data_IF_104680316053
#
_entry.id   IF_104680316053
#
_cell.length_a   1.000
_cell.length_b   1.000
_cell.length_c   1.000
_cell.angle_alpha   90.00
_cell.angle_beta   90.00
_cell.angle_gamma   90.00
#
_symmetry.space_group_name_H-M   'P 1'
#
loop_
_entity.id
_entity.type
_entity.pdbx_description
1 polymer ?
#
# COMPACT_ATOMS: atom_id res chain seq x y z
N UNK A 1 38.24 14.99 0.74
CA UNK A 1 36.58 15.12 0.74
C UNK A 1 36.27 13.84 0.95
N UNK A 2 35.49 13.13 1.57
CA UNK A 2 35.32 11.84 1.82
C UNK A 2 33.66 12.09 1.42
N UNK A 3 33.17 11.04 0.74
CA UNK A 3 31.80 11.08 -0.12
C UNK A 3 30.97 10.10 0.87
N UNK A 4 30.07 10.65 1.62
CA UNK A 4 29.29 10.13 2.36
C UNK A 4 28.02 9.88 1.53
N UNK A 5 27.73 8.63 1.39
CA UNK A 5 26.69 7.68 0.47
C UNK A 5 25.94 8.27 1.12
N UNK A 6 24.64 9.13 1.05
CA UNK A 6 22.93 9.13 1.07
C UNK A 6 22.30 7.92 1.08
N UNK A 7 22.28 6.99 2.07
CA UNK A 7 21.57 5.56 2.47
C UNK A 7 20.15 6.36 2.39
N UNK A 8 19.97 7.13 1.62
CA UNK A 8 18.19 7.22 1.79
C UNK A 8 17.66 6.39 1.68
N UNK A 9 17.48 5.46 2.57
CA UNK A 9 16.76 3.95 3.11
C UNK A 9 15.70 4.74 4.29
N UNK A 10 14.96 5.59 3.54
CA UNK A 10 13.42 6.16 4.40
C UNK A 10 12.62 5.17 4.58
N UNK A 11 13.14 4.77 6.00
CA UNK A 11 12.22 3.79 6.67
C UNK A 11 10.35 3.89 6.15
N UNK A 12 9.91 2.59 5.32
CA UNK A 12 8.85 3.22 5.41
C UNK A 12 7.76 3.26 6.70
N UNK A 13 7.30 4.18 6.64
CA UNK A 13 6.00 4.17 7.99
C UNK A 13 5.17 2.84 7.97
N UNK A 14 5.34 2.72 9.31
CA UNK A 14 4.40 1.46 9.42
C UNK A 14 3.20 1.51 10.24
N UNK A 15 2.00 1.27 9.27
CA UNK A 15 0.53 1.87 9.69
C UNK A 15 0.04 0.54 9.94
N UNK A 16 -0.73 0.68 11.21
CA UNK A 16 -1.56 -0.42 11.76
C UNK A 16 -3.27 -0.14 11.85
N UNK A 17 -4.03 -0.69 10.95
CA UNK A 17 -5.40 -0.96 11.50
C UNK A 17 -5.93 -1.77 11.69
N UNK A 18 -7.29 -1.43 12.28
CA UNK A 18 -7.79 -2.61 12.87
C UNK A 18 -9.21 -3.45 11.84
N UNK A 19 -9.41 -4.46 11.99
CA UNK A 19 -10.13 -4.86 10.96
C UNK A 19 -10.76 -6.31 11.30
N UNK A 20 -12.31 -6.28 10.42
CA UNK A 20 -12.95 -7.99 11.26
C UNK A 20 -11.82 -8.72 10.29
N UNK A 21 -11.98 -9.87 10.98
CA UNK A 21 -11.26 -11.07 10.72
C UNK A 21 -11.67 -11.61 9.33
N UNK A 22 -13.12 -11.10 9.16
CA UNK A 22 -13.22 -12.01 7.54
C UNK A 22 -13.08 -11.16 6.15
N UNK A 23 -12.76 -9.69 6.85
CA UNK A 23 -11.93 -9.02 5.83
C UNK A 23 -10.87 -9.32 5.69
N UNK A 24 -9.71 -9.32 6.33
CA UNK A 24 -8.93 -9.71 6.15
C UNK A 24 -8.08 -10.89 5.49
N UNK A 25 -8.43 -11.75 6.16
CA UNK A 25 -8.49 -13.40 5.33
C UNK A 25 -9.49 -12.94 3.40
N UNK A 26 -10.04 -12.06 3.54
CA UNK A 26 -10.51 -11.89 2.19
C UNK A 26 -9.31 -11.35 1.20
N UNK A 27 -8.90 -10.09 2.06
CA UNK A 27 -7.89 -9.03 1.76
C UNK A 27 -6.09 -10.22 1.77
N UNK A 28 -6.02 -11.19 2.09
CA UNK A 28 -5.04 -12.11 2.14
C UNK A 28 -5.00 -13.05 0.76
N UNK A 29 -5.98 -13.43 0.77
CA UNK A 29 -6.89 -14.19 -0.46
C UNK A 29 -6.56 -13.27 -2.09
N UNK A 30 -7.05 -12.43 -2.29
CA UNK A 30 -6.84 -11.24 -3.08
C UNK A 30 -5.34 -10.83 -3.54
N UNK A 31 -4.51 -11.00 -2.12
CA UNK A 31 -3.14 -10.52 -2.54
C UNK A 31 -2.36 -11.67 -2.95
N UNK A 32 -2.76 -12.96 -2.60
CA UNK A 32 -1.96 -13.73 -2.99
C UNK A 32 -2.13 -14.61 -4.39
N UNK A 33 -3.58 -13.95 -4.63
CA UNK A 33 -3.68 -13.91 -6.68
C UNK A 33 -3.12 -12.64 -7.46
N UNK A 34 -3.28 -11.81 -7.19
CA UNK A 34 -2.31 -10.83 -7.61
C UNK A 34 -0.56 -10.85 -7.03
N UNK A 35 -0.34 -11.91 -6.73
CA UNK A 35 1.69 -12.82 -6.29
C UNK A 35 1.87 -11.50 -5.97
N UNK A 36 1.37 -10.51 -5.08
CA UNK A 36 2.09 -9.64 -3.84
C UNK A 36 1.90 -9.58 -2.93
N UNK A 37 2.62 -8.97 -1.73
CA UNK A 37 2.17 -8.95 -0.21
C UNK A 37 1.10 -8.25 -0.01
N UNK A 38 0.76 -8.65 1.47
CA UNK A 38 -0.47 -7.92 1.67
C UNK A 38 -0.49 -6.56 1.80
N UNK A 39 1.08 -5.94 1.81
CA UNK A 39 0.84 -4.85 2.30
C UNK A 39 0.79 -4.40 1.14
N UNK A 40 1.73 -4.34 -0.17
CA UNK A 40 1.83 -4.23 -1.48
C UNK A 40 0.48 -3.78 -2.17
N UNK A 41 -0.09 -4.79 -1.72
CA UNK A 41 -1.75 -4.94 -2.51
C UNK A 41 -2.46 -3.84 -1.98
N UNK A 42 -2.79 -3.78 -0.72
CA UNK A 42 -3.50 -2.57 -0.42
C UNK A 42 -2.98 -1.20 -0.22
N UNK A 43 -1.50 -0.79 -0.69
CA UNK A 43 -1.21 0.35 -1.13
C UNK A 43 -1.53 0.49 -2.38
N UNK A 44 -1.12 -0.62 -3.09
CA UNK A 44 -1.87 -0.17 -4.51
C UNK A 44 -3.30 -0.06 -5.23
N UNK A 45 -4.26 -0.99 -3.80
CA UNK A 45 -5.88 -0.82 -4.04
C UNK A 45 -5.89 0.50 -3.49
N UNK A 46 -5.26 0.89 -2.30
CA UNK A 46 -5.49 2.56 -1.67
C UNK A 46 -5.39 3.91 -3.13
N UNK A 47 -3.82 3.47 -3.95
CA UNK A 47 -3.42 4.42 -4.66
C UNK A 47 -4.70 4.66 -6.04
N UNK A 48 -5.08 3.09 -6.13
CA UNK A 48 -5.77 3.28 -7.22
C UNK A 48 -7.34 3.62 -6.93
N UNK A 49 -7.45 3.83 -5.94
CA UNK A 49 -8.42 4.17 -5.25
C UNK A 49 -9.07 5.76 -5.41
N UNK A 50 -7.94 6.77 -4.77
CA UNK A 50 -7.49 8.11 -4.87
C UNK A 50 -7.77 8.10 -5.92
N UNK A 51 -6.77 7.81 -7.44
CA UNK A 51 -7.06 8.35 -8.21
C UNK A 51 -8.11 8.47 -9.25
N UNK A 52 -8.77 6.96 -8.87
CA UNK A 52 -10.03 7.25 -9.38
C UNK A 52 -11.15 8.28 -9.41
N UNK A 53 -10.82 8.69 -7.63
CA UNK A 53 -11.55 9.80 -6.80
C UNK A 53 -11.50 10.90 -7.38
N UNK A 54 -10.55 11.02 -7.60
CA UNK A 54 -9.59 12.41 -7.94
C UNK A 54 -10.42 12.57 -9.61
N UNK A 55 -10.23 11.36 -10.26
CA UNK A 55 -11.09 11.93 -11.23
C UNK A 55 -12.27 12.06 -11.63
N UNK A 56 -13.32 11.56 -10.74
CA UNK A 56 -14.53 11.61 -10.58
C UNK A 56 -14.92 13.17 -10.13
N UNK A 57 -14.33 13.54 -9.45
CA UNK A 57 -14.21 15.12 -8.72
C UNK A 57 -13.96 16.48 -9.62
N UNK A 58 -13.50 16.05 -10.58
CA UNK A 58 -12.51 17.47 -11.31
C UNK A 58 -13.70 17.45 -12.87
N UNK A 59 -14.63 16.85 -13.33
CA UNK A 59 -15.98 17.08 -13.90
C UNK A 59 -17.14 17.47 -13.15
#
# INVERSE_FOLDING_TARGET
>A
MAYVKKNNMVRSERIMFRCPKEFKEKLEMLSREDNRSLSEFVLVSLMKYFKEKEAVNND
#
